data_IF_490349713871
#
_entry.id   IF_490349713871
#
_cell.length_a   1.000
_cell.length_b   1.000
_cell.length_c   1.000
_cell.angle_alpha   90.00
_cell.angle_beta   90.00
_cell.angle_gamma   90.00
#
_symmetry.space_group_name_H-M   'P 1'
#
loop_
_entity.id
_entity.type
_entity.pdbx_description
1 polymer ?
#
# COMPACT_ATOMS: atom_id res chain seq x y z
N UNK A 1 2.64 25.65 -4.94
CA UNK A 1 2.11 25.19 -3.87
C UNK A 1 1.57 23.79 -3.87
N UNK A 2 2.39 22.83 -3.53
CA UNK A 2 1.85 21.41 -3.65
C UNK A 2 0.83 21.23 -2.47
N UNK A 3 -0.64 20.89 -2.81
CA UNK A 3 -1.37 20.53 -1.69
C UNK A 3 -0.96 19.69 -0.60
N UNK A 4 -1.14 19.98 0.35
CA UNK A 4 -0.49 19.27 1.59
C UNK A 4 -1.98 18.41 1.75
N UNK A 5 -2.15 17.50 0.92
CA UNK A 5 -2.95 16.48 0.80
C UNK A 5 -2.78 15.47 2.12
N UNK A 6 -3.89 15.86 3.17
CA UNK A 6 -3.53 15.20 4.78
C UNK A 6 -3.68 13.64 4.23
N UNK A 7 -3.09 13.10 3.62
CA UNK A 7 -3.03 11.86 3.54
C UNK A 7 -3.33 11.16 4.86
N UNK A 8 -4.11 10.54 4.81
CA UNK A 8 -4.72 9.53 6.14
C UNK A 8 -3.35 8.84 6.29
N UNK A 9 -2.38 9.23 7.37
CA UNK A 9 -1.33 7.93 6.96
C UNK A 9 -2.13 6.75 8.52
N UNK A 10 -1.44 5.70 8.78
CA UNK A 10 -2.23 4.59 9.38
C UNK A 10 -0.58 3.99 9.80
N UNK A 11 -0.19 3.30 10.75
CA UNK A 11 0.49 2.29 11.16
C UNK A 11 -0.18 0.59 11.06
N UNK A 12 0.53 -0.43 10.99
CA UNK A 12 -0.13 -1.66 11.19
C UNK A 12 1.41 -2.26 11.40
N UNK A 13 0.89 -3.74 11.74
CA UNK A 13 2.24 -4.39 12.21
C UNK A 13 2.41 -5.26 11.32
N UNK A 14 1.64 -5.75 10.17
CA UNK A 14 1.59 -6.69 9.18
C UNK A 14 0.25 -6.79 8.21
N UNK A 15 0.47 -7.44 6.89
CA UNK A 15 -0.81 -7.29 6.25
C UNK A 15 -1.49 -8.97 6.21
N UNK A 16 -2.54 -9.29 6.00
CA UNK A 16 -3.00 -10.22 5.55
C UNK A 16 -3.62 -10.51 4.37
N UNK A 17 -3.98 -11.73 3.67
CA UNK A 17 -4.41 -11.96 2.36
C UNK A 17 -3.30 -12.21 1.39
N UNK A 18 -3.94 -12.62 0.31
CA UNK A 18 -3.25 -12.88 -1.32
C UNK A 18 -4.01 -12.32 -2.36
N UNK A 19 -4.66 -11.20 -2.05
CA UNK A 19 -5.83 -10.53 -3.12
C UNK A 19 -5.27 -8.92 -2.92
N UNK A 20 -5.27 -8.26 -4.13
CA UNK A 20 -5.39 -6.98 -4.22
C UNK A 20 -6.52 -6.07 -3.90
N UNK A 21 -6.59 -4.77 -3.05
CA UNK A 21 -5.39 -4.58 -2.40
C UNK A 21 -5.24 -5.39 -0.97
N UNK A 22 -3.87 -5.59 -0.26
CA UNK A 22 -3.85 -6.17 0.45
C UNK A 22 -4.79 -5.70 2.09
N UNK A 23 -4.73 -6.71 2.92
CA UNK A 23 -5.61 -6.01 3.95
C UNK A 23 -4.66 -5.77 5.06
N UNK A 24 -4.25 -4.55 5.83
CA UNK A 24 -4.02 -4.35 6.68
C UNK A 24 -4.25 -4.59 7.93
N UNK A 25 -3.41 -5.30 9.00
CA UNK A 25 -3.62 -5.77 10.30
C UNK A 25 -3.00 -5.43 11.51
N UNK A 26 -3.95 -5.62 12.60
CA UNK A 26 -3.00 -5.08 14.13
C UNK A 26 -2.60 -3.29 13.50
N UNK A 27 -3.56 -2.40 13.55
CA UNK A 27 -3.55 -0.94 12.84
C UNK A 27 -2.49 -0.97 14.70
N UNK A 28 -1.50 0.06 14.86
CA UNK A 28 -0.91 0.66 15.94
C UNK A 28 -0.62 2.13 15.64
N UNK A 29 -0.75 2.81 16.81
CA UNK A 29 -0.45 4.25 17.35
C UNK A 29 1.39 4.53 16.71
N UNK A 30 1.78 5.27 16.78
CA UNK A 30 3.11 5.93 15.95
C UNK A 30 3.98 5.62 16.87
N UNK A 31 3.66 5.83 18.47
CA UNK A 31 4.37 5.70 19.48
C UNK A 31 5.02 4.48 19.90
N UNK A 32 4.08 3.34 19.19
CA UNK A 32 4.70 1.65 19.00
C UNK A 32 5.60 1.63 18.22
N UNK A 33 6.19 2.36 17.17
CA UNK A 33 6.86 1.93 16.73
C UNK A 33 8.35 2.00 16.91
N UNK A 34 8.51 3.04 17.88
CA UNK A 34 10.35 3.00 18.20
C UNK A 34 10.37 1.65 19.19
N UNK A 35 9.34 0.60 19.19
CA UNK A 35 9.72 -0.43 19.45
C UNK A 35 9.86 -1.96 18.86
N UNK A 36 9.83 -1.45 17.81
CA UNK A 36 9.58 -2.32 16.52
C UNK A 36 10.68 -2.05 15.44
N UNK A 37 11.14 -3.45 14.66
CA UNK A 37 12.15 -3.77 13.72
C UNK A 37 10.97 -3.55 12.84
N UNK A 38 10.57 -3.94 12.53
CA UNK A 38 9.17 -3.61 11.59
C UNK A 38 7.52 -3.29 11.68
N UNK A 39 7.40 -2.85 10.82
CA UNK A 39 5.81 -2.21 10.45
C UNK A 39 5.70 -1.33 9.10
N UNK A 40 4.17 -1.27 8.79
CA UNK A 40 3.74 -1.11 7.42
C UNK A 40 3.17 0.58 7.86
N UNK A 41 3.59 1.28 7.04
CA UNK A 41 3.02 2.77 6.89
C UNK A 41 1.68 2.85 5.37
N UNK A 42 0.97 2.89 5.33
CA UNK A 42 -0.21 3.32 5.00
C UNK A 42 -0.80 4.73 4.51
N UNK A 43 -1.34 4.00 3.44
CA UNK A 43 -1.59 5.73 2.77
C UNK A 43 -3.13 5.52 2.55
N UNK A 44 -3.70 6.28 3.00
CA UNK A 44 -5.15 5.81 2.66
C UNK A 44 -5.83 7.52 2.04
N UNK A 45 -6.08 7.50 0.57
CA UNK A 45 -7.36 8.63 0.46
C UNK A 45 -8.32 9.41 0.94
N UNK A 46 -9.13 10.06 0.56
CA UNK A 46 -9.77 11.29 1.42
C UNK A 46 -11.04 10.28 1.41
N UNK A 47 -11.26 9.13 0.94
CA UNK A 47 -12.23 8.54 0.86
C UNK A 47 -12.63 7.17 1.61
N UNK A 48 -10.84 6.97 2.41
CA UNK A 48 -10.77 6.30 3.35
C UNK A 48 -10.21 4.94 2.15
N UNK A 49 -9.86 4.60 1.00
CA UNK A 49 -9.52 3.74 0.03
C UNK A 49 -8.15 3.34 0.36
N UNK A 50 -7.26 2.39 0.31
CA UNK A 50 -6.35 2.17 0.58
C UNK A 50 -5.00 2.66 -0.58
N UNK A 51 -4.58 3.99 -0.81
CA UNK A 51 -3.54 4.41 -2.29
C UNK A 51 -2.18 3.34 -2.18
N UNK A 52 -1.41 3.19 -0.92
CA UNK A 52 -0.33 2.51 -1.24
C UNK A 52 -0.08 2.27 0.53
N UNK A 53 0.88 1.22 1.19
CA UNK A 53 1.76 1.52 1.93
C UNK A 53 2.90 0.92 1.83
N UNK A 54 3.90 1.54 2.65
CA UNK A 54 5.71 0.53 2.60
C UNK A 54 5.79 0.15 4.08
N UNK A 55 6.09 -1.21 3.71
CA UNK A 55 6.70 -2.21 5.08
C UNK A 55 8.43 -1.77 5.29
N UNK A 56 8.41 -1.33 6.64
CA UNK A 56 9.53 -0.59 6.89
C UNK A 56 10.23 -1.82 7.73
N UNK A 57 11.35 -2.16 7.53
CA UNK A 57 12.28 -3.24 8.20
C UNK A 57 13.48 -2.46 8.89
N UNK A 58 14.04 -2.40 10.33
CA UNK A 58 14.69 -1.77 10.54
C UNK A 58 15.78 -0.56 10.06
N UNK A 59 14.13 0.44 9.59
CA UNK A 59 14.15 1.58 9.36
C UNK A 59 14.64 1.94 7.60
N UNK A 60 14.08 0.80 6.74
CA UNK A 60 14.49 0.74 5.80
C UNK A 60 13.39 0.10 4.82
N UNK A 61 12.66 0.18 3.62
CA UNK A 61 11.45 0.25 2.89
C UNK A 61 11.83 -0.99 2.29
N UNK A 62 11.29 -2.31 2.84
CA UNK A 62 11.79 -3.96 2.27
C UNK A 62 10.50 -3.38 1.13
N UNK A 63 9.72 -3.36 0.82
CA UNK A 63 8.23 -3.57 0.17
C UNK A 63 7.34 -2.41 0.14
N UNK A 64 7.10 -1.43 -1.02
CA UNK A 64 6.60 -0.30 -1.05
C UNK A 64 4.78 -1.02 -2.02
N UNK A 65 3.57 -0.97 -1.85
CA UNK A 65 3.11 -0.89 -2.99
C UNK A 65 2.21 0.39 -2.99
N UNK A 66 1.61 0.84 -4.23
CA UNK A 66 1.33 1.77 -5.07
C UNK A 66 -0.19 1.00 -5.64
N UNK A 67 -1.08 1.89 -4.92
CA UNK A 67 -2.62 0.94 -5.62
C UNK A 67 -3.00 2.55 -6.26
N UNK A 68 -3.34 2.21 -7.82
CA UNK A 68 -4.42 3.00 -8.61
C UNK A 68 -5.61 2.62 -8.53
N UNK A 69 -6.64 3.30 -8.99
CA UNK A 69 -8.01 3.11 -8.47
C UNK A 69 -8.83 3.58 -9.91
N UNK A 70 -9.54 3.13 -10.61
CA UNK A 70 -10.69 3.40 -11.52
C UNK A 70 -11.50 3.99 -10.71
N UNK A 71 -12.31 5.01 -11.77
CA UNK A 71 -13.38 5.79 -11.60
C UNK A 71 -14.73 5.09 -10.74
N UNK A 72 -14.57 3.70 -10.79
CA UNK A 72 -15.65 2.74 -10.34
C UNK A 72 -15.22 2.09 -8.73
N UNK A 73 -13.94 2.94 -8.51
CA UNK A 73 -13.48 2.14 -7.28
C UNK A 73 -12.74 1.15 -6.76
N UNK A 74 -12.60 0.31 -8.06
CA UNK A 74 -12.10 -1.01 -8.26
C UNK A 74 -10.33 -0.43 -8.90
N UNK A 75 -9.92 -1.48 -8.18
CA UNK A 75 -8.38 -1.38 -8.56
C UNK A 75 -7.81 -1.54 -10.10
N UNK A 76 -7.23 -0.49 -10.43
CA UNK A 76 -7.05 -0.91 -11.62
C UNK A 76 -5.51 -0.52 -12.02
N UNK A 77 -4.39 -0.24 -10.97
CA UNK A 77 -3.33 -0.70 -11.12
C UNK A 77 -2.45 -1.01 -9.94
N UNK A 78 -1.51 -1.88 -9.31
CA UNK A 78 -1.14 -2.06 -8.37
C UNK A 78 0.41 -2.19 -8.55
N UNK A 79 1.03 -1.36 -8.03
CA UNK A 79 2.91 -1.65 -8.35
C UNK A 79 3.59 -1.89 -7.35
N UNK A 80 4.23 -2.73 -6.95
CA UNK A 80 5.00 -3.73 -5.97
C UNK A 80 6.37 -3.17 -5.97
N UNK A 81 6.75 -3.13 -5.18
CA UNK A 81 8.56 -2.05 -5.31
C UNK A 81 9.03 -3.20 -4.40
N UNK A 82 10.02 -3.69 -4.44
CA UNK A 82 11.19 -4.74 -3.28
C UNK A 82 12.27 -3.92 -3.27
N UNK A 83 12.97 -4.09 -2.13
CA UNK A 83 14.04 -3.52 -1.95
C UNK A 83 14.96 -4.35 -3.12
N UNK A 84 14.82 -5.44 -3.00
CA UNK A 84 16.19 -6.12 -4.04
C UNK A 84 15.96 -6.95 -5.06
N UNK A 85 14.09 -6.43 -5.28
CA UNK A 85 14.02 -7.42 -6.33
C UNK A 85 13.29 -5.86 -7.67
N UNK A 86 13.08 -5.83 -9.13
CA UNK A 86 12.54 -5.67 -10.01
C UNK A 86 10.95 -4.89 -9.74
N UNK A 87 10.74 -3.68 -9.58
CA UNK A 87 9.28 -3.19 -9.69
C UNK A 87 8.39 -4.16 -10.42
N UNK A 88 7.14 -4.60 -9.89
CA UNK A 88 6.17 -5.97 -10.47
C UNK A 88 5.14 -4.95 -10.91
N UNK A 89 4.48 -4.25 -11.49
CA UNK A 89 3.26 -3.79 -11.84
C UNK A 89 2.02 -4.63 -12.91
N UNK A 90 0.96 -4.98 -11.51
CA UNK A 90 -0.04 -5.19 -12.18
C UNK A 90 -1.04 -4.56 -12.27
N UNK A 91 -1.58 -4.22 -13.60
CA UNK A 91 -2.83 -3.97 -13.99
C UNK A 91 -4.02 -4.55 -13.72
N UNK A 92 -5.18 -3.96 -13.83
CA UNK A 92 -6.64 -4.50 -13.67
C UNK A 92 -7.26 -3.96 -14.28
N UNK A 93 -8.61 -4.76 -15.34
CA UNK A 93 -9.61 -4.32 -16.00
C UNK A 93 -10.81 -3.29 -15.02
N UNK A 94 -11.56 -2.85 -15.52
CA UNK A 94 -12.71 -2.28 -14.60
C UNK A 94 -13.78 -3.09 -14.28
N UNK A 95 -13.49 -4.55 -13.90
CA UNK A 95 -14.25 -5.39 -13.45
C UNK A 95 -13.52 -5.88 -12.25
N UNK A 96 -12.08 -5.86 -12.37
CA UNK A 96 -11.24 -5.90 -11.12
C UNK A 96 -10.43 -7.25 -11.63
N UNK A 97 -10.73 -7.71 -12.97
CA UNK A 97 -9.80 -8.59 -13.23
C UNK A 97 -8.41 -8.61 -13.85
N UNK A 98 -7.37 -8.87 -13.26
CA UNK A 98 -5.68 -9.08 -13.56
C UNK A 98 -5.61 -9.10 -15.10
N UNK A 99 -5.05 -8.20 -15.51
CA UNK A 99 -4.87 -8.76 -17.10
C UNK A 99 -3.10 -8.09 -16.85
N UNK A 100 -2.32 -9.03 -18.00
CA UNK A 100 -1.19 -9.39 -18.22
C UNK A 100 -1.03 -7.98 -19.36
N UNK A 101 -0.12 -7.19 -19.12
CA UNK A 101 0.32 -6.48 -20.32
C UNK A 101 1.03 -7.57 -21.56
N UNK A 102 0.28 -8.10 -22.33
CA UNK A 102 1.29 -8.73 -23.44
C UNK A 102 2.10 -8.41 -24.32
#
# INVERSE_FOLDING_TARGET
MAAETHHNHRFFVSYSGVKLPLNLVNPIPEAGLSNRNTFIHAYFDEAGLLIGFDKVVYGEVELAHRYEYHDNGLLSRAEINMLDEDAVTLRFDAAGVQISDA
#
